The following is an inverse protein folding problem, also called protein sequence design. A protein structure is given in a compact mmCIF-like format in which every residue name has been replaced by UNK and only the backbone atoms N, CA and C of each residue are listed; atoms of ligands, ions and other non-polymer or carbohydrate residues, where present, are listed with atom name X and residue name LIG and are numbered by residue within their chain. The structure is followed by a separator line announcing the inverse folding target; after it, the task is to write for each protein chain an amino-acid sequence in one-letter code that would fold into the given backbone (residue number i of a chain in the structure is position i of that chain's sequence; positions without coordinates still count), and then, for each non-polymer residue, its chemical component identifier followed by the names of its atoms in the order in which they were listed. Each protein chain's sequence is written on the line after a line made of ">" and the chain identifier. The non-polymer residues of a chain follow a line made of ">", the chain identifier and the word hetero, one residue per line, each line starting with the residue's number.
data_IF_079739677832
#
_entry.id   IF_079739677832
#
_cell.length_a   1.000
_cell.length_b   1.000
_cell.length_c   1.000
_cell.angle_alpha   90.00
_cell.angle_beta   90.00
_cell.angle_gamma   90.00
#
_symmetry.space_group_name_H-M   'P 1'
#
loop_
_entity.id
_entity.type
_entity.pdbx_description
1 polymer ?
#
# COMPACT_ATOMS: atom_id res chain seq x y z
N UNK A 1 17.39 40.40 18.97
CA UNK A 1 17.46 39.74 19.64
C UNK A 1 17.02 38.33 19.89
N UNK A 2 17.23 37.25 20.17
CA UNK A 2 18.48 36.82 21.12
C UNK A 2 17.79 35.75 22.27
N UNK A 3 18.71 34.46 22.04
CA UNK A 3 18.44 33.70 22.86
C UNK A 3 17.80 32.53 22.55
N UNK A 4 18.32 31.45 22.04
CA UNK A 4 19.49 30.33 22.76
C UNK A 4 19.19 30.14 23.62
N UNK A 5 19.58 28.10 24.20
CA UNK A 5 19.81 27.57 25.27
C UNK A 5 19.19 26.65 24.75
N UNK A 6 19.71 25.14 24.24
CA UNK A 6 21.24 24.39 24.33
C UNK A 6 20.95 23.92 25.81
N UNK A 7 22.09 22.15 25.69
CA UNK A 7 22.09 21.28 26.20
C UNK A 7 21.18 20.11 26.40
N UNK A 8 21.39 19.03 25.93
CA UNK A 8 22.69 17.67 25.80
C UNK A 8 22.85 17.47 27.19
N UNK A 9 22.99 16.04 26.61
CA UNK A 9 23.87 14.98 27.74
C UNK A 9 23.57 13.82 27.59
N UNK A 10 23.99 12.76 27.56
CA UNK A 10 25.04 12.28 28.26
C UNK A 10 25.57 10.91 27.84
N UNK A 11 26.81 10.55 27.38
CA UNK A 11 27.60 9.48 27.31
C UNK A 11 28.06 8.70 28.78
N UNK A 12 28.09 7.74 29.28
CA UNK A 12 29.05 7.22 30.21
C UNK A 12 29.21 5.98 29.59
N UNK A 13 30.54 5.86 29.19
CA UNK A 13 31.38 4.44 29.46
C UNK A 13 31.58 4.39 30.85
N UNK A 14 32.04 2.71 31.31
CA UNK A 14 32.11 2.53 32.67
C UNK A 14 32.89 1.00 32.06
N UNK A 15 34.05 1.08 31.70
CA UNK A 15 35.12 0.30 32.37
C UNK A 15 35.55 -0.06 34.32
N UNK A 16 36.02 -1.04 34.51
CA UNK A 16 37.38 -1.40 35.48
C UNK A 16 35.92 -2.37 36.52
N UNK A 17 36.90 -2.89 37.10
CA UNK A 17 38.05 -3.49 37.15
C UNK A 17 38.36 -4.57 37.93
N UNK A 18 39.46 -5.11 37.61
CA UNK A 18 40.27 -6.58 38.35
C UNK A 18 40.06 -6.39 39.93
N UNK A 19 40.31 -7.96 40.45
CA UNK A 19 41.12 -8.05 41.55
C UNK A 19 41.05 -9.21 41.69
N UNK A 20 42.50 -9.46 41.53
CA UNK A 20 43.50 -10.98 42.25
C UNK A 20 43.18 -11.04 43.46
N UNK A 21 43.62 -12.35 44.00
CA UNK A 21 43.85 -12.62 45.37
C UNK A 21 43.97 -14.60 45.24
N UNK A 22 45.00 -15.09 44.84
CA UNK A 22 46.26 -15.18 46.10
C UNK A 22 46.05 -16.67 46.70
N UNK A 23 46.91 -17.38 46.68
CA UNK A 23 47.40 -18.84 47.20
C UNK A 23 47.67 -18.61 48.29
N UNK A 24 47.28 -19.66 49.43
CA UNK A 24 48.75 -20.04 49.70
C UNK A 24 48.87 -21.69 49.98
N UNK A 25 50.24 -21.63 49.95
CA UNK A 25 51.05 -22.97 50.12
C UNK A 25 51.34 -23.47 51.26
N UNK A 26 52.16 -24.58 51.13
CA UNK A 26 53.18 -25.42 52.77
C UNK A 26 52.01 -26.70 52.87
N UNK A 27 52.65 -27.30 52.80
CA UNK A 27 54.34 -28.03 52.94
C UNK A 27 53.96 -29.44 53.35
N UNK A 28 55.41 -30.16 52.80
CA UNK A 28 55.94 -31.03 53.16
C UNK A 28 55.41 -32.56 53.75
N UNK A 29 55.71 -33.71 53.45
CA UNK A 29 56.99 -34.71 54.60
C UNK A 29 57.23 -35.32 53.82
N UNK A 30 58.63 -36.05 53.86
CA UNK A 30 58.99 -37.17 53.06
C UNK A 30 58.76 -38.90 53.24
N UNK A 31 59.38 -39.29 52.20
CA UNK A 31 59.21 -40.69 52.69
C UNK A 31 60.22 -41.80 51.19
N UNK A 32 61.00 -41.92 51.53
CA UNK A 32 61.88 -42.91 51.21
C UNK A 32 61.38 -44.15 50.12
N UNK A 33 62.00 -44.41 48.99
CA UNK A 33 62.29 -45.76 48.53
C UNK A 33 61.83 -47.09 48.45
N UNK A 34 61.51 -48.35 47.63
CA UNK A 34 62.41 -48.42 46.83
C UNK A 34 62.58 -48.71 45.04
N UNK A 35 63.07 -48.97 44.69
CA UNK A 35 63.30 -49.22 43.00
C UNK A 35 62.71 -50.58 42.75
N UNK A 36 61.60 -50.64 42.00
CA UNK A 36 61.85 -51.64 40.88
C UNK A 36 61.26 -51.57 39.39
N UNK A 37 62.40 -51.69 38.71
CA UNK A 37 62.21 -51.78 37.01
C UNK A 37 61.15 -51.69 36.73
N UNK A 38 61.01 -51.30 35.43
CA UNK A 38 60.04 -51.42 34.11
C UNK A 38 59.64 -52.37 33.83
N UNK A 39 58.79 -52.98 33.47
CA UNK A 39 58.50 -53.61 31.99
C UNK A 39 58.38 -53.04 30.77
N UNK A 40 58.73 -53.76 29.76
CA UNK A 40 59.05 -53.29 28.63
C UNK A 40 58.08 -52.64 27.75
N UNK A 41 57.84 -51.48 27.37
CA UNK A 41 57.28 -50.54 26.82
C UNK A 41 56.63 -51.21 25.32
N UNK A 42 55.61 -51.86 25.43
CA UNK A 42 55.11 -52.48 23.99
C UNK A 42 54.54 -50.60 23.48
N UNK A 43 55.31 -51.07 22.53
CA UNK A 43 54.85 -49.40 21.52
C UNK A 43 53.61 -50.05 20.63
N UNK A 44 52.37 -49.22 21.44
CA UNK A 44 51.18 -49.15 20.45
C UNK A 44 51.75 -48.09 18.85
N UNK A 45 51.79 -49.05 17.59
CA UNK A 45 51.92 -48.01 16.66
C UNK A 45 50.39 -46.80 16.35
N UNK A 46 51.35 -45.56 16.12
CA UNK A 46 50.74 -44.37 16.15
C UNK A 46 49.71 -44.03 15.24
N UNK A 47 49.99 -45.22 13.92
CA UNK A 47 48.50 -44.96 12.98
C UNK A 47 47.57 -45.90 13.38
N UNK A 48 47.11 -46.26 14.19
CA UNK A 48 45.58 -46.61 14.77
C UNK A 48 44.64 -45.52 15.15
N UNK A 49 45.43 -44.46 15.77
CA UNK A 49 44.90 -43.45 16.12
C UNK A 49 44.47 -42.52 15.57
N UNK A 50 45.84 -42.24 14.46
CA UNK A 50 45.42 -41.21 13.27
C UNK A 50 43.88 -41.65 12.44
N UNK A 51 43.69 -43.17 11.88
CA UNK A 51 43.34 -43.31 11.09
C UNK A 51 42.10 -43.53 11.67
N UNK A 52 40.96 -43.68 13.18
CA UNK A 52 40.07 -43.04 14.24
C UNK A 52 40.14 -41.98 13.77
N UNK A 53 40.65 -40.94 13.92
CA UNK A 53 40.55 -39.41 13.59
C UNK A 53 40.09 -39.02 12.28
N UNK A 54 41.14 -39.51 11.14
CA UNK A 54 40.44 -39.27 9.63
C UNK A 54 39.13 -40.07 9.79
N UNK A 55 38.61 -41.17 10.41
CA UNK A 55 37.50 -41.68 9.33
C UNK A 55 36.18 -40.60 11.00
N UNK A 56 36.75 -40.32 11.96
CA UNK A 56 35.77 -39.19 12.65
C UNK A 56 35.12 -37.99 11.61
N UNK A 57 36.39 -37.75 11.38
CA UNK A 57 36.68 -36.54 10.38
C UNK A 57 35.85 -36.61 8.95
N UNK A 58 35.86 -37.72 8.48
CA UNK A 58 34.91 -38.21 7.11
C UNK A 58 33.62 -38.42 7.43
N UNK A 59 33.09 -39.51 8.33
CA UNK A 59 32.27 -39.40 8.70
C UNK A 59 31.08 -38.06 9.40
N UNK A 60 32.04 -37.00 10.10
CA UNK A 60 31.68 -35.45 10.29
C UNK A 60 31.02 -34.93 8.67
N UNK A 61 32.05 -34.87 7.70
CA UNK A 61 31.66 -34.33 6.96
C UNK A 61 30.72 -34.40 5.64
N UNK A 62 30.95 -36.04 5.40
CA UNK A 62 29.80 -37.14 4.93
C UNK A 62 28.14 -36.32 5.79
N UNK A 63 28.21 -36.79 6.88
CA UNK A 63 26.99 -36.16 7.48
C UNK A 63 26.40 -34.29 7.22
N UNK A 64 27.33 -33.48 7.57
CA UNK A 64 27.10 -32.36 7.08
C UNK A 64 26.98 -32.13 5.76
N UNK A 65 27.33 -32.75 4.59
CA UNK A 65 26.94 -32.77 3.31
C UNK A 65 25.20 -33.62 2.95
N UNK A 66 25.02 -34.46 3.86
CA UNK A 66 23.89 -34.64 3.65
C UNK A 66 22.74 -33.94 4.42
N UNK A 67 23.06 -33.37 5.81
CA UNK A 67 22.23 -32.84 6.05
C UNK A 67 22.09 -31.13 5.30
N UNK A 68 23.41 -30.63 4.64
CA UNK A 68 23.20 -29.89 3.75
C UNK A 68 22.13 -29.99 2.59
N UNK A 69 22.29 -31.49 1.70
CA UNK A 69 21.51 -31.70 0.90
C UNK A 69 19.98 -31.83 1.26
N UNK A 70 19.91 -32.89 2.26
CA UNK A 70 18.40 -33.12 2.90
C UNK A 70 17.92 -31.27 3.11
N UNK A 71 18.42 -30.39 3.49
CA UNK A 71 18.05 -28.78 3.45
C UNK A 71 17.64 -28.55 2.03
N UNK A 72 18.94 -28.65 1.15
CA UNK A 72 18.59 -28.25 -0.05
C UNK A 72 17.20 -28.49 -0.81
N UNK A 73 17.04 -30.41 -0.73
CA UNK A 73 16.39 -30.88 -0.97
C UNK A 73 14.63 -30.48 -0.63
N UNK A 74 14.70 -30.35 0.59
CA UNK A 74 13.48 -30.10 1.01
C UNK A 74 13.16 -28.65 1.06
N UNK A 75 14.02 -27.48 1.20
CA UNK A 75 13.93 -26.29 0.45
C UNK A 75 13.30 -25.93 -1.10
N UNK A 76 14.06 -27.25 -2.15
CA UNK A 76 13.30 -27.35 -3.48
C UNK A 76 12.06 -27.70 -3.61
N UNK A 77 12.21 -28.99 -2.51
CA UNK A 77 10.42 -29.59 -2.50
C UNK A 77 9.10 -28.68 -2.14
N UNK A 78 9.54 -27.54 -0.56
CA UNK A 78 9.35 -26.40 -0.97
C UNK A 78 8.35 -25.44 -1.72
N UNK A 79 9.26 -24.99 -2.55
CA UNK A 79 9.48 -24.01 -3.76
C UNK A 79 8.50 -24.20 -4.81
N UNK A 80 9.31 -26.01 -5.14
CA UNK A 80 7.85 -26.67 -6.34
C UNK A 80 6.71 -26.84 -5.86
N UNK A 81 6.60 -26.79 -4.69
CA UNK A 81 5.04 -27.29 -3.98
C UNK A 81 4.32 -25.91 -4.02
N UNK A 82 5.14 -24.77 -3.49
CA UNK A 82 4.33 -23.41 -3.71
C UNK A 82 4.18 -23.22 -5.00
N UNK A 83 5.39 -23.14 -6.15
CA UNK A 83 4.99 -23.18 -7.05
C UNK A 83 3.71 -23.65 -8.03
N UNK A 84 3.75 -24.86 -7.49
CA UNK A 84 2.74 -25.86 -8.23
C UNK A 84 1.18 -24.96 -7.90
N UNK A 85 0.96 -24.45 -6.10
CA UNK A 85 -0.16 -24.16 -5.32
C UNK A 85 -0.34 -22.79 -5.99
N UNK A 86 0.39 -21.60 -6.75
CA UNK A 86 0.18 -20.54 -7.29
C UNK A 86 -0.08 -20.73 -8.67
N UNK A 87 0.70 -21.99 -9.15
CA UNK A 87 -0.33 -22.13 -10.75
C UNK A 87 -1.17 -22.75 -10.67
N UNK A 88 -1.71 -23.32 -10.02
CA UNK A 88 -3.24 -23.61 -9.47
C UNK A 88 -4.31 -22.53 -9.06
N UNK A 89 -3.89 -21.72 -8.50
CA UNK A 89 -4.94 -20.47 -7.69
C UNK A 89 -4.81 -20.00 -9.46
N UNK A 90 -3.95 -19.71 -9.77
CA UNK A 90 -3.67 -18.63 -11.06
C UNK A 90 -4.39 -19.68 -12.26
N UNK A 91 -4.73 -20.71 -12.58
CA UNK A 91 -5.65 -21.59 -13.04
C UNK A 91 -6.95 -21.11 -12.35
N UNK A 92 -7.36 -21.24 -11.62
CA UNK A 92 -8.75 -21.19 -10.84
C UNK A 92 -9.23 -19.84 -11.26
N UNK A 93 -8.21 -18.82 -11.11
CA UNK A 93 -8.99 -17.08 -11.50
C UNK A 93 -9.05 -17.20 -13.18
N UNK A 94 -8.05 -17.79 -13.83
CA UNK A 94 -7.80 -17.84 -15.53
C UNK A 94 -9.38 -18.25 -16.21
N UNK A 95 -9.63 -19.56 -15.59
CA UNK A 95 -10.04 -20.13 -15.92
C UNK A 95 -12.07 -20.12 -15.91
N UNK A 96 -13.06 -20.34 -17.01
CA UNK A 96 -14.25 -19.75 -16.87
C UNK A 96 -14.61 -21.30 -15.84
N UNK A 97 -14.34 -22.29 -15.50
CA UNK A 97 -15.23 -23.02 -14.44
C UNK A 97 -15.37 -22.67 -13.29
N UNK A 98 -14.35 -21.55 -12.47
CA UNK A 98 -14.14 -21.10 -11.39
C UNK A 98 -15.61 -20.09 -10.96
N UNK A 99 -16.03 -21.11 -9.87
CA UNK A 99 -16.99 -20.54 -9.00
C UNK A 99 -16.76 -19.10 -8.50
N UNK A 100 -17.53 -18.11 -8.71
CA UNK A 100 -17.05 -16.38 -7.94
C UNK A 100 -16.65 -16.96 -6.66
N UNK A 101 -16.65 -17.36 -5.84
CA UNK A 101 -16.52 -17.41 -4.54
C UNK A 101 -15.16 -18.30 -4.27
N UNK A 102 -14.71 -19.45 -5.62
CA UNK A 102 -13.31 -20.05 -5.62
C UNK A 102 -12.49 -19.29 -6.43
N UNK A 103 -12.62 -18.54 -7.02
CA UNK A 103 -12.11 -17.46 -7.78
C UNK A 103 -11.57 -16.28 -6.40
N UNK A 104 -12.29 -15.97 -6.22
CA UNK A 104 -12.48 -14.72 -4.83
C UNK A 104 -11.04 -15.40 -3.56
N UNK A 105 -11.30 -17.04 -3.32
CA UNK A 105 -10.40 -17.58 -2.24
C UNK A 105 -9.13 -17.61 -2.83
N UNK A 106 -8.58 -18.06 -4.12
CA UNK A 106 -8.01 -18.01 -5.05
C UNK A 106 -7.10 -16.15 -5.44
N UNK A 107 -7.97 -15.31 -5.43
CA UNK A 107 -7.30 -13.90 -5.41
C UNK A 107 -6.48 -13.59 -4.19
N UNK A 108 -7.43 -13.84 -3.33
CA UNK A 108 -6.88 -13.18 -1.79
C UNK A 108 -5.82 -14.00 -1.24
N UNK A 109 -5.53 -15.55 -1.98
CA UNK A 109 -4.63 -16.49 -1.48
C UNK A 109 -3.10 -16.02 -2.22
N UNK A 110 -3.25 -15.57 -3.33
CA UNK A 110 -2.34 -14.66 -4.77
C UNK A 110 -1.88 -13.52 -4.02
N UNK A 111 -3.06 -12.46 -3.27
CA UNK A 111 -2.68 -11.20 -3.03
C UNK A 111 -1.30 -11.54 -1.88
N UNK A 112 -2.09 -12.11 -0.82
CA UNK A 112 -1.40 -12.98 0.45
C UNK A 112 -0.03 -12.86 -0.19
N UNK A 113 0.45 -13.85 -1.40
CA UNK A 113 1.48 -14.27 -1.59
C UNK A 113 2.66 -13.57 -1.92
N UNK A 114 1.60 -11.97 -2.29
CA UNK A 114 2.03 -11.04 -3.08
C UNK A 114 2.53 -11.04 -4.25
N UNK A 115 1.42 -12.11 -4.99
CA UNK A 115 1.14 -11.10 -6.18
C UNK A 115 1.70 -10.16 -6.57
N UNK A 116 1.72 -10.01 -8.28
CA UNK A 116 1.83 -8.49 -9.22
C UNK A 116 1.72 -8.46 -10.29
N UNK A 117 0.80 -9.49 -10.94
CA UNK A 117 0.72 -10.23 -12.34
C UNK A 117 -1.08 -10.40 -12.31
N UNK A 118 -1.81 -9.46 -12.77
CA UNK A 118 -3.13 -9.98 -13.14
C UNK A 118 -3.57 -9.83 -14.52
N UNK A 119 -2.62 -10.18 -15.53
CA UNK A 119 -3.13 -10.21 -16.78
C UNK A 119 -3.76 -11.32 -17.24
N UNK A 120 -4.77 -11.14 -17.43
CA UNK A 120 -5.80 -12.87 -17.77
C UNK A 120 -6.58 -12.75 -16.54
N UNK A 121 -6.49 -12.88 -15.34
CA UNK A 121 -7.31 -12.86 -14.27
C UNK A 121 -8.64 -12.78 -14.60
N UNK A 122 -9.80 -13.52 -14.63
CA UNK A 122 -11.24 -13.28 -14.24
C UNK A 122 -11.41 -12.80 -13.18
N UNK A 123 -11.73 -11.91 -12.62
CA UNK A 123 -12.07 -11.69 -10.89
C UNK A 123 -13.27 -10.45 -11.25
N UNK A 124 -13.74 -10.33 -12.18
CA UNK A 124 -15.25 -9.79 -12.39
C UNK A 124 -16.20 -10.50 -11.66
N UNK A 125 -17.39 -9.47 -10.84
CA UNK A 125 -18.22 -9.76 -10.42
C UNK A 125 -18.29 -10.51 -9.09
N UNK A 126 -16.59 -10.66 -8.45
CA UNK A 126 -16.75 -10.95 -6.78
C UNK A 126 -17.42 -10.40 -5.98
N UNK A 127 -17.54 -10.59 -4.96
CA UNK A 127 -18.02 -10.47 -3.31
C UNK A 127 -16.64 -9.99 -2.75
N UNK A 128 -16.07 -8.74 -2.72
CA UNK A 128 -15.18 -8.37 -2.13
C UNK A 128 -15.65 -7.32 -1.23
N UNK A 129 -16.64 -6.94 -0.48
CA UNK A 129 -17.16 -6.57 0.75
C UNK A 129 -16.83 -6.72 1.76
N UNK A 130 -15.75 -4.98 2.32
CA UNK A 130 -15.33 -5.13 3.60
C UNK A 130 -13.47 -5.74 3.67
N UNK A 131 -13.10 -6.10 2.01
CA UNK A 131 -11.48 -6.80 2.22
C UNK A 131 -10.85 -5.41 2.81
N UNK A 132 -9.56 -6.09 3.20
CA UNK A 132 -8.76 -5.42 3.41
C UNK A 132 -7.68 -5.63 2.08
N UNK A 133 -7.21 -4.95 1.26
CA UNK A 133 -6.23 -4.68 0.21
C UNK A 133 -5.23 -3.23 0.39
N UNK A 134 -4.73 -3.27 1.64
CA UNK A 134 -4.12 -1.97 1.58
C UNK A 134 -2.86 -1.81 1.54
N UNK A 135 -1.82 -1.19 0.61
CA UNK A 135 -0.44 -1.64 -0.06
C UNK A 135 -0.23 -2.65 -0.65
N UNK A 136 -1.23 -3.38 -1.28
CA UNK A 136 -1.53 -4.16 -2.71
C UNK A 136 -0.96 -3.81 -3.63
N UNK A 137 -0.03 -4.79 -4.32
CA UNK A 137 -0.32 -4.50 -6.04
C UNK A 137 -1.33 -5.28 -6.86
N UNK A 138 -2.14 -4.27 -7.18
CA UNK A 138 -3.07 -4.73 -7.82
C UNK A 138 -3.30 -3.96 -9.73
N UNK A 139 -2.05 -3.56 -10.23
CA UNK A 139 -1.80 -2.69 -11.47
C UNK A 139 -2.60 -3.66 -12.45
N UNK A 140 -3.04 -3.35 -13.17
CA UNK A 140 -3.74 -4.02 -14.29
C UNK A 140 -4.51 -4.85 -13.99
N UNK A 141 -5.17 -5.18 -13.07
CA UNK A 141 -6.36 -5.76 -12.55
C UNK A 141 -7.82 -6.11 -13.10
N UNK A 142 -8.81 -6.30 -13.10
CA UNK A 142 -10.05 -5.97 -13.78
C UNK A 142 -10.59 -6.99 -12.58
N UNK A 143 -11.68 -6.05 -12.16
CA UNK A 143 -12.59 -6.19 -11.11
C UNK A 143 -13.73 -5.64 -11.32
N UNK A 144 -13.79 -5.71 -12.50
CA UNK A 144 -15.58 -5.08 -13.02
C UNK A 144 -16.87 -5.93 -12.68
N UNK A 145 -17.88 -5.26 -12.38
CA UNK A 145 -19.07 -5.60 -11.92
C UNK A 145 -19.15 -6.14 -10.17
N UNK A 146 -17.74 -5.96 -9.63
CA UNK A 146 -17.49 -6.45 -7.85
C UNK A 146 -18.28 -5.95 -7.68
N UNK A 147 -18.33 -6.29 -6.41
CA UNK A 147 -18.81 -5.36 -4.92
C UNK A 147 -17.77 -5.78 -4.35
N UNK A 148 -17.51 -3.76 -3.66
CA UNK A 148 -16.26 -3.86 -3.09
C UNK A 148 -16.90 -2.50 -1.89
N UNK A 149 -17.64 -2.96 -1.42
CA UNK A 149 -18.38 -1.64 -0.20
C UNK A 149 -18.06 -1.77 0.59
N UNK A 150 -16.86 -0.94 1.32
CA UNK A 150 -16.36 -0.71 2.40
C UNK A 150 -14.84 -1.37 2.59
N UNK A 151 -14.44 -1.64 1.28
CA UNK A 151 -13.28 -2.05 1.06
C UNK A 151 -11.86 -0.99 1.60
N UNK A 152 -10.92 -1.69 1.88
CA UNK A 152 -9.61 -0.49 2.58
C UNK A 152 -8.72 -1.02 1.59
N UNK A 153 -8.00 0.11 0.35
CA UNK A 153 -7.53 -0.13 -0.35
C UNK A 153 -6.35 1.10 -0.94
N UNK A 154 -5.97 1.51 0.98
CA UNK A 154 -5.09 2.36 0.77
C UNK A 154 -3.81 2.26 0.33
N UNK A 155 -3.16 3.17 -0.13
CA UNK A 155 -1.96 2.85 -0.55
C UNK A 155 -1.75 1.92 -1.79
N UNK A 156 -2.89 1.50 -2.24
CA UNK A 156 -2.68 -0.03 -3.13
C UNK A 156 -2.36 0.99 -4.43
N UNK A 157 -1.72 0.30 -5.11
CA UNK A 157 -0.95 0.43 -6.91
C UNK A 157 -2.45 -0.21 -7.38
N UNK A 158 -3.44 0.73 -7.94
CA UNK A 158 -4.89 0.49 -8.73
C UNK A 158 -4.13 1.02 -10.57
N UNK A 159 -3.02 1.39 -10.70
CA UNK A 159 -2.13 1.61 -12.16
C UNK A 159 -2.72 1.08 -13.06
N UNK A 160 -4.14 1.42 -14.00
CA UNK A 160 -4.33 0.85 -15.18
C UNK A 160 -5.48 -0.19 -14.89
N UNK A 161 -6.06 -0.10 -13.26
CA UNK A 161 -6.65 -1.28 -12.88
C UNK A 161 -8.27 -1.15 -13.76
N UNK A 162 -9.35 -2.25 -14.17
CA UNK A 162 -10.38 -1.58 -14.59
C UNK A 162 -11.21 -2.12 -12.97
N UNK A 163 -12.30 -1.25 -12.94
CA UNK A 163 -13.29 -0.89 -12.36
C UNK A 163 -14.35 -0.89 -12.54
N UNK A 164 -14.88 -1.20 -13.75
CA UNK A 164 -15.85 -0.91 -13.98
C UNK A 164 -17.43 -1.26 -13.81
N UNK A 165 -18.51 -0.56 -12.95
CA UNK A 165 -19.62 -0.85 -12.86
C UNK A 165 -19.24 -1.54 -11.23
N UNK A 166 -17.73 -1.65 -10.59
CA UNK A 166 -17.83 -1.69 -9.57
C UNK A 166 -18.82 -0.93 -8.87
N UNK A 167 -19.54 -1.51 -6.94
CA UNK A 167 -19.96 -1.47 -5.90
C UNK A 167 -19.14 -0.82 -4.86
N UNK A 168 -18.36 0.25 -4.84
CA UNK A 168 -16.95 1.07 -4.26
C UNK A 168 -17.25 1.66 -3.12
N UNK A 169 -19.02 1.80 -2.51
CA UNK A 169 -19.73 2.54 -1.48
C UNK A 169 -18.21 2.51 -0.43
N UNK A 170 -18.21 3.70 0.45
CA UNK A 170 -17.56 3.60 1.52
C UNK A 170 -15.78 3.22 1.05
N UNK A 171 -15.63 2.85 0.46
CA UNK A 171 -13.85 1.99 0.12
C UNK A 171 -13.19 3.59 0.38
N UNK A 172 -12.21 2.91 0.82
CA UNK A 172 -11.15 3.98 1.39
C UNK A 172 -9.82 3.46 0.13
N UNK A 173 -9.70 4.90 -0.10
CA UNK A 173 -8.36 5.11 -1.41
C UNK A 173 -7.35 5.68 -1.09
N UNK A 174 -7.21 5.93 0.26
CA UNK A 174 -5.79 6.83 1.04
C UNK A 174 -4.54 6.88 0.11
N UNK A 175 -4.44 7.79 -0.15
CA UNK A 175 -2.90 8.11 -1.08
C UNK A 175 -3.03 6.62 -2.11
N UNK A 176 -3.32 5.87 -2.32
CA UNK A 176 -3.87 5.03 -3.64
C UNK A 176 -3.08 5.64 -5.26
N UNK A 177 -2.44 4.94 -5.51
CA UNK A 177 -2.04 4.86 -7.01
C UNK A 177 -3.18 4.37 -7.86
N UNK A 178 -3.80 5.57 -8.70
CA UNK A 178 -5.06 5.26 -9.28
C UNK A 178 -4.79 5.56 -10.64
N UNK A 179 -3.54 5.91 -11.11
CA UNK A 179 -3.48 6.70 -12.47
C UNK A 179 -3.94 5.43 -13.71
N UNK A 180 -4.46 6.27 -14.92
CA UNK A 180 -4.83 6.04 -15.95
C UNK A 180 -6.28 4.72 -15.71
N UNK A 181 -6.89 4.63 -14.08
CA UNK A 181 -7.70 3.59 -13.95
C UNK A 181 -9.11 3.64 -14.46
N UNK A 182 -9.94 2.63 -14.92
CA UNK A 182 -10.86 2.86 -15.46
C UNK A 182 -11.94 1.92 -14.93
N UNK A 183 -12.96 3.46 -13.96
CA UNK A 183 -13.94 3.05 -12.98
C UNK A 183 -15.53 3.84 -14.17
N UNK A 184 -15.85 3.76 -15.19
CA UNK A 184 -16.73 3.84 -15.63
C UNK A 184 -17.74 3.01 -14.95
N UNK A 185 -18.91 4.07 -14.67
CA UNK A 185 -20.06 3.94 -14.14
C UNK A 185 -19.93 3.09 -12.58
N UNK A 186 -18.38 3.17 -12.38
CA UNK A 186 -18.63 2.92 -10.94
C UNK A 186 -19.68 4.02 -9.66
N UNK A 187 -19.62 2.98 -8.53
CA UNK A 187 -20.81 3.47 -7.46
C UNK A 187 -19.49 4.24 -6.34
N UNK A 188 -19.40 4.76 -6.01
CA UNK A 188 -18.38 6.04 -4.90
C UNK A 188 -19.13 6.15 -3.76
N UNK A 189 -20.07 6.08 -3.69
CA UNK A 189 -20.86 7.02 -2.69
C UNK A 189 -19.74 6.46 -1.25
N UNK A 190 -19.61 8.17 -0.33
CA UNK A 190 -19.27 8.31 0.46
C UNK A 190 -17.67 7.63 0.55
N UNK A 191 -16.97 7.41 -0.69
CA UNK A 191 -15.94 6.98 -0.74
C UNK A 191 -14.39 7.97 -0.51
N UNK A 192 -13.54 7.53 0.17
CA UNK A 192 -12.62 8.50 0.43
C UNK A 192 -11.15 8.21 -0.41
N UNK A 193 -10.94 9.67 -1.15
CA UNK A 193 -9.78 9.29 -1.90
C UNK A 193 -8.51 10.71 -1.92
N UNK A 194 -8.39 10.72 0.08
CA UNK A 194 -7.59 11.90 0.59
C UNK A 194 -6.12 11.44 -0.21
N UNK A 195 -5.25 12.70 -0.80
CA UNK A 195 -4.32 12.09 -1.67
C UNK A 195 -4.05 11.04 -2.69
N UNK A 196 -5.21 10.70 -3.43
CA UNK A 196 -4.95 9.45 -4.41
C UNK A 196 -4.76 10.12 -5.75
N UNK A 197 -3.86 9.53 -6.33
CA UNK A 197 -3.24 9.59 -7.20
C UNK A 197 -4.37 9.46 -8.73
N UNK A 198 -5.47 10.03 -9.03
CA UNK A 198 -5.98 9.65 -9.83
C UNK A 198 -6.01 10.17 -11.57
N UNK A 199 -4.71 10.32 -11.83
CA UNK A 199 -4.07 11.05 -12.77
C UNK A 199 -4.74 10.29 -13.85
N UNK A 200 -5.70 11.08 -15.16
CA UNK A 200 -5.66 10.46 -16.40
C UNK A 200 -6.93 9.34 -16.14
N UNK A 201 -7.40 9.51 -15.03
CA UNK A 201 -8.76 8.58 -14.61
C UNK A 201 -9.59 8.52 -15.33
N UNK A 202 -10.42 7.57 -15.97
CA UNK A 202 -11.80 7.37 -16.34
C UNK A 202 -12.88 7.07 -15.65
N UNK A 203 -13.42 8.33 -15.04
CA UNK A 203 -14.40 8.03 -14.09
C UNK A 203 -16.24 8.85 -15.13
N UNK A 204 -16.03 8.28 -15.87
CA UNK A 204 -17.40 8.98 -16.82
C UNK A 204 -18.24 8.07 -15.80
N UNK A 205 -19.72 8.78 -15.62
CA UNK A 205 -20.73 8.39 -15.45
C UNK A 205 -21.03 7.63 -13.67
N UNK A 206 -19.77 8.21 -12.98
CA UNK A 206 -19.38 7.36 -11.79
C UNK A 206 -20.68 8.06 -10.82
N UNK A 207 -21.19 7.77 -9.65
CA UNK A 207 -21.81 8.01 -8.78
C UNK A 207 -21.06 8.38 -7.89
N UNK A 208 -20.70 9.45 -7.07
CA UNK A 208 -19.76 10.07 -6.05
C UNK A 208 -20.57 10.86 -5.42
N UNK A 209 -21.75 10.80 -4.54
CA UNK A 209 -22.46 11.36 -3.86
C UNK A 209 -21.49 11.48 -2.04
N UNK A 210 -21.48 12.47 -1.68
CA UNK A 210 -20.59 13.17 -0.34
C UNK A 210 -19.26 11.99 0.22
N UNK A 211 -18.42 11.98 -1.97
CA UNK A 211 -17.16 10.85 -1.33
C UNK A 211 -16.66 12.39 -1.37
N UNK A 212 -15.15 11.53 -0.79
CA UNK A 212 -13.93 12.83 -0.51
C UNK A 212 -12.85 12.74 -1.37
N UNK A 213 -12.85 13.61 -2.03
CA UNK A 213 -11.60 13.76 -3.14
C UNK A 213 -10.73 15.09 -2.47
N UNK A 214 -10.32 14.74 -1.40
CA UNK A 214 -9.12 16.09 -0.04
C UNK A 214 -7.48 15.98 -1.08
N UNK A 215 -7.21 17.11 -1.66
CA UNK A 215 -5.69 16.97 -1.81
C UNK A 215 -5.51 15.85 -2.72
N UNK A 216 -6.68 15.10 -3.67
CA UNK A 216 -6.09 14.11 -4.73
C UNK A 216 -5.99 14.71 -6.02
N UNK A 217 -5.14 13.96 -6.64
CA UNK A 217 -4.52 14.43 -7.80
C UNK A 217 -5.65 13.67 -8.93
N UNK A 218 -6.86 14.84 -9.81
CA UNK A 218 -7.55 14.60 -10.78
C UNK A 218 -7.30 15.11 -11.98
N UNK A 219 -5.73 15.10 -12.38
CA UNK A 219 -5.31 16.11 -13.67
C UNK A 219 -5.86 15.14 -14.50
N UNK A 220 -5.77 15.61 -16.06
CA UNK A 220 -6.14 15.13 -17.30
C UNK A 220 -7.49 14.18 -17.11
N UNK A 221 -8.20 14.11 -16.22
CA UNK A 221 -8.83 12.76 -16.44
C UNK A 221 -10.59 13.19 -16.65
N UNK A 222 -11.15 11.88 -17.32
CA UNK A 222 -12.25 12.07 -17.84
C UNK A 222 -13.30 12.05 -16.93
N UNK A 223 -14.53 13.29 -16.83
CA UNK A 223 -15.32 12.98 -15.91
C UNK A 223 -16.87 13.10 -15.98
N UNK A 224 -16.61 12.82 -17.27
CA UNK A 224 -17.53 13.03 -18.30
C UNK A 224 -18.96 12.88 -17.83
N UNK A 225 -20.23 13.16 -17.53
CA UNK A 225 -21.46 12.87 -16.66
C UNK A 225 -21.41 12.51 -15.30
N UNK A 226 -20.36 12.68 -14.73
CA UNK A 226 -20.29 12.01 -13.20
C UNK A 226 -20.70 12.72 -12.16
N UNK A 227 -21.90 12.09 -11.41
CA UNK A 227 -22.40 12.99 -10.15
C UNK A 227 -21.53 12.77 -8.85
N UNK A 228 -21.14 14.36 -8.52
CA UNK A 228 -20.33 14.50 -7.54
C UNK A 228 -21.41 15.49 -6.38
N UNK A 229 -22.44 14.93 -5.99
CA UNK A 229 -22.91 15.80 -5.21
C UNK A 229 -22.75 16.12 -4.33
N UNK A 230 -22.63 16.76 -3.28
CA UNK A 230 -22.32 17.07 -1.91
C UNK A 230 -20.89 16.43 -1.63
N UNK A 231 -20.26 16.29 -2.13
CA UNK A 231 -18.90 15.93 -2.44
C UNK A 231 -17.75 17.30 -1.66
N UNK A 232 -16.42 16.68 -1.10
CA UNK A 232 -15.40 17.60 -0.90
C UNK A 232 -14.25 17.71 -2.16
N UNK A 233 -13.96 18.52 -3.08
CA UNK A 233 -12.61 18.62 -3.86
C UNK A 233 -11.68 19.56 -3.26
N UNK A 234 -11.77 19.70 -1.88
CA UNK A 234 -10.39 20.95 -0.89
C UNK A 234 -9.38 20.51 -1.27
N UNK A 235 -9.00 21.36 -2.32
CA UNK A 235 -7.51 21.66 -2.22
C UNK A 235 -6.85 20.36 -3.94
N UNK A 236 -8.13 19.44 -4.36
CA UNK A 236 -7.99 18.56 -5.54
C UNK A 236 -7.47 19.68 -7.13
N UNK A 237 -6.74 18.65 -7.33
CA UNK A 237 -6.01 19.13 -9.05
C UNK A 237 -7.02 18.65 -9.78
N UNK A 238 -7.70 19.19 -10.46
CA UNK A 238 -8.56 19.21 -11.50
C UNK A 238 -8.32 19.77 -13.06
N UNK A 239 -6.80 20.36 -12.90
CA UNK A 239 -6.27 20.68 -13.96
C UNK A 239 -6.20 19.74 -15.62
N UNK A 240 -6.46 20.05 -16.61
CA UNK A 240 -7.22 19.57 -17.60
C UNK A 240 -7.76 18.92 -17.50
N UNK A 241 -8.86 18.57 -17.03
CA UNK A 241 -10.03 17.75 -16.26
C UNK A 241 -10.76 18.04 -17.16
N UNK A 242 -11.74 16.98 -17.74
CA UNK A 242 -12.88 17.17 -18.96
C UNK A 242 -13.95 16.70 -17.43
N UNK A 243 -14.85 17.97 -16.90
CA UNK A 243 -16.00 18.35 -16.28
C UNK A 243 -17.13 17.91 -17.45
N UNK A 244 -17.36 18.05 -18.62
CA UNK A 244 -18.34 18.08 -19.54
C UNK A 244 -19.75 17.23 -19.12
N UNK A 245 -20.87 17.96 -18.65
CA UNK A 245 -22.11 17.75 -18.40
C UNK A 245 -21.84 16.93 -16.84
N UNK A 246 -21.12 17.02 -16.01
CA UNK A 246 -20.96 16.65 -14.65
C UNK A 246 -21.68 17.46 -13.70
N UNK A 247 -22.15 17.26 -12.46
CA UNK A 247 -23.03 17.43 -11.50
C UNK A 247 -22.32 17.32 -10.23
N UNK A 248 -21.77 18.79 -10.08
CA UNK A 248 -21.01 19.59 -8.38
C UNK A 248 -22.12 20.13 -7.62
N UNK A 249 -23.23 19.41 -7.38
CA UNK A 249 -24.47 20.11 -6.91
C UNK A 249 -23.82 20.24 -5.23
N UNK A 250 -23.87 21.73 -4.57
CA UNK A 250 -23.32 21.13 -3.25
C UNK A 250 -21.78 21.30 -2.50
N UNK A 251 -21.25 20.69 -3.85
CA UNK A 251 -19.64 20.57 -3.89
C UNK A 251 -18.62 21.54 -3.30
N UNK A 252 -18.05 20.98 -2.13
CA UNK A 252 -16.76 22.11 -1.71
C UNK A 252 -15.96 21.95 -2.60
N UNK A 253 -15.40 22.97 -3.24
CA UNK A 253 -14.13 23.24 -4.31
C UNK A 253 -13.64 23.96 -3.38
N UNK A 254 -12.92 24.67 -2.15
CA UNK A 254 -11.98 25.05 -1.76
C UNK A 254 -10.91 24.90 -2.13
N UNK A 255 -9.79 25.98 -2.55
CA UNK A 255 -8.72 25.48 -3.11
C UNK A 255 -8.14 24.71 -4.12
N UNK A 256 -9.55 23.93 -4.58
CA UNK A 256 -8.92 23.22 -5.77
C UNK A 256 -8.78 23.91 -7.10
N UNK A 257 -7.80 23.50 -7.88
CA UNK A 257 -7.15 23.49 -9.25
C UNK A 257 -7.48 23.16 -10.43
N UNK A 258 -7.92 24.50 -10.93
CA UNK A 258 -9.19 24.37 -12.34
C UNK A 258 -8.08 24.43 -13.67
N UNK A 259 -7.27 24.72 -13.59
CA UNK A 259 -6.69 24.90 -14.74
C UNK A 259 -7.20 24.34 -16.37
N UNK A 260 -7.56 24.79 -16.97
CA UNK A 260 -7.48 24.24 -18.53
C UNK A 260 -8.74 23.56 -18.59
N UNK A 261 -9.51 23.24 -17.15
CA UNK A 261 -10.78 22.41 -17.04
C UNK A 261 -12.05 22.64 -18.56
N UNK A 262 -12.76 21.81 -18.69
CA UNK A 262 -13.51 21.99 -19.38
C UNK A 262 -15.09 21.98 -18.86
N UNK A 263 -15.63 23.01 -18.78
CA UNK A 263 -16.90 22.80 -17.85
C UNK A 263 -18.26 22.46 -18.90
N UNK A 264 -18.56 22.29 -19.98
CA UNK A 264 -19.33 22.28 -21.10
C UNK A 264 -20.74 21.88 -19.79
N UNK A 265 -21.70 22.74 -19.97
CA UNK A 265 -22.94 21.67 -19.54
C UNK A 265 -23.06 21.12 -18.25
N UNK A 266 -21.89 21.44 -17.19
CA UNK A 266 -21.44 21.16 -15.73
C UNK A 266 -22.64 21.66 -14.69
N UNK A 267 -23.29 21.29 -13.85
CA UNK A 267 -23.94 21.63 -13.09
C UNK A 267 -23.14 22.42 -11.86
N UNK A 268 -23.29 23.09 -11.00
CA UNK A 268 -22.59 24.04 -10.02
C UNK A 268 -23.64 24.24 -8.78
N UNK A 269 -24.56 24.62 -8.75
CA UNK A 269 -25.77 24.48 -8.12
C UNK A 269 -25.24 24.03 -6.64
N UNK A 270 -25.21 25.40 -6.03
CA UNK A 270 -24.90 25.24 -4.78
C UNK A 270 -23.13 24.80 -4.38
N UNK A 271 -22.32 24.59 -5.48
CA UNK A 271 -21.22 24.48 -5.24
C UNK A 271 -20.30 25.72 -5.12
N UNK A 272 -19.37 26.06 -4.06
CA UNK A 272 -18.24 27.37 -3.71
C UNK A 272 -17.37 27.59 -4.94
N UNK A 273 -17.72 27.64 -5.99
CA UNK A 273 -16.98 27.35 -7.28
C UNK A 273 -16.05 28.55 -7.24
N UNK A 274 -16.45 29.74 -6.88
CA UNK A 274 -15.71 30.93 -6.05
C UNK A 274 -14.15 30.95 -5.67
N UNK A 275 -14.40 29.83 -4.91
CA UNK A 275 -13.14 29.54 -3.97
C UNK A 275 -11.63 28.15 -5.13
N UNK A 276 -12.61 28.04 -5.88
CA UNK A 276 -11.59 27.42 -6.78
C UNK A 276 -10.39 28.20 -7.30
N UNK A 277 -9.18 27.84 -8.03
CA UNK A 277 -8.40 28.17 -8.80
C UNK A 277 -8.10 27.89 -9.87
N UNK A 278 -7.81 28.85 -10.83
CA UNK A 278 -7.43 28.82 -12.42
C UNK A 278 -8.75 28.82 -12.95
N UNK A 279 -9.68 29.11 -12.56
CA UNK A 279 -10.81 29.60 -13.57
C UNK A 279 -10.93 30.77 -14.49
N UNK A 280 -10.69 30.37 -15.64
CA UNK A 280 -10.62 32.06 -16.34
C UNK A 280 -11.86 32.80 -16.43
N UNK A 281 -11.30 34.07 -16.76
CA UNK A 281 -12.50 35.18 -16.47
C UNK A 281 -13.90 34.59 -17.72
N UNK A 282 -14.15 34.25 -18.64
CA UNK A 282 -15.01 33.87 -19.27
C UNK A 282 -16.11 32.74 -18.11
N UNK A 283 -15.42 31.83 -17.95
CA UNK A 283 -15.54 30.80 -16.91
C UNK A 283 -16.59 31.06 -15.55
N UNK A 284 -15.75 32.43 -15.01
CA UNK A 284 -16.25 33.08 -13.35
C UNK A 284 -17.35 33.85 -13.88
N UNK A 285 -17.82 34.16 -14.92
CA UNK A 285 -19.15 35.36 -15.87
C UNK A 285 -19.60 34.36 -15.71
N UNK A 286 -19.60 33.15 -16.53
CA UNK A 286 -20.66 31.94 -17.10
C UNK A 286 -20.85 31.51 -15.26
N UNK A 287 -19.95 30.85 -14.33
CA UNK A 287 -20.30 30.67 -13.27
C UNK A 287 -21.60 31.56 -12.34
N UNK A 288 -21.16 33.00 -12.63
CA UNK A 288 -21.70 33.85 -11.76
C UNK A 288 -23.21 33.91 -12.23
N UNK A 289 -23.63 34.18 -13.39
CA UNK A 289 -24.29 34.57 -14.28
C UNK A 289 -25.65 33.21 -14.01
N UNK A 290 -25.06 31.67 -13.90
CA UNK A 290 -25.70 31.20 -13.68
C UNK A 290 -26.04 30.21 -12.14
N UNK A 291 -24.83 30.17 -11.49
CA UNK A 291 -24.76 29.24 -10.01
C UNK A 291 -24.37 30.43 -9.20
N UNK A 292 -24.60 31.85 -8.83
CA UNK A 292 -24.31 32.98 -8.01
C UNK A 292 -25.42 32.35 -6.63
N UNK A 293 -24.85 32.65 -5.59
CA UNK A 293 -25.83 32.48 -4.37
C UNK A 293 -26.76 33.15 -4.64
N UNK A 294 -28.17 32.71 -4.46
CA UNK A 294 -29.77 33.55 -4.39
C UNK A 294 -29.73 33.83 -2.71
N UNK A 295 -31.32 34.07 -2.82
CA UNK A 295 -32.01 34.12 -1.59
C UNK A 295 -32.04 33.44 -0.62
N UNK A 296 -31.99 31.83 -1.19
CA UNK A 296 -32.40 30.98 -0.54
C UNK A 296 -30.88 30.09 0.32
N UNK A 297 -29.86 30.46 -0.76
CA UNK A 297 -29.12 30.66 0.01
C UNK A 297 -28.35 31.06 1.21
N UNK A 298 -27.48 30.43 2.40
CA UNK A 298 -27.28 30.17 3.68
C UNK A 298 -26.67 31.70 3.65
N UNK A 299 -26.90 32.87 4.52
CA UNK A 299 -26.58 33.77 5.20
C UNK A 299 -24.73 33.73 4.85
N UNK A 300 -24.35 32.82 5.48
CA UNK A 300 -22.84 32.41 5.65
C UNK A 300 -22.05 32.74 4.11
N UNK A 301 -23.04 31.91 2.99
CA UNK A 301 -22.63 31.34 1.66
C UNK A 301 -22.86 32.92 0.88
N UNK A 302 -23.54 33.57 1.06
CA UNK A 302 -24.26 34.64 0.66
C UNK A 302 -22.73 35.63 0.72
N UNK A 303 -22.71 35.84 2.29
CA UNK A 303 -21.39 37.17 2.34
C UNK A 303 -19.89 36.33 1.94
N UNK A 304 -19.49 34.62 1.94
CA UNK A 304 -18.52 34.31 1.36
C UNK A 304 -18.77 35.23 0.06
N UNK A 305 -19.69 34.66 -0.83
CA UNK A 305 -19.33 35.10 -2.43
C UNK A 305 -19.27 36.49 -2.45
N UNK A 306 -19.77 37.32 -1.40
CA UNK A 306 -19.47 38.85 -1.78
C UNK A 306 -18.75 39.42 -1.20
N UNK A 307 -17.74 38.80 -0.38
CA UNK A 307 -16.50 39.29 -0.20
C UNK A 307 -15.29 38.73 -1.32
N UNK A 308 -15.23 37.53 -2.30
CA UNK A 308 -14.89 37.39 -3.43
C UNK A 308 -15.07 38.70 -3.86
N UNK A 309 -16.43 38.51 -4.61
CA UNK A 309 -16.60 39.82 -5.60
C UNK A 309 -16.17 41.15 -5.46
N UNK A 310 -16.29 41.37 -3.84
CA UNK A 310 -15.58 42.33 -3.08
C UNK A 310 -13.99 42.57 -3.81
N UNK A 311 -13.35 41.52 -4.02
CA UNK A 311 -11.81 41.30 -3.96
C UNK A 311 -11.80 41.51 -5.68
N UNK A 312 -12.42 40.90 -6.48
CA UNK A 312 -12.33 41.23 -7.72
C UNK A 312 -11.97 42.51 -8.25
N UNK A 313 -12.62 43.23 -8.17
CA UNK A 313 -12.37 44.79 -8.09
C UNK A 313 -10.87 45.49 -7.69
#
# INVERSE_FOLDING_TARGET
>A
MGLSIGRGLGYTDGRETRESLAEPNMAHSDGKEPRRSPPSSAVVPSSSLQRDHQLVRLGGLCLLVLLSFNAWLTTRQIEQQSSASREHLFWVICHEGGTPESRKEAFLALVAEGNSIWTSARLEKLNLNGVDLAGTYLAGVILDGSRMVEAQLMRADLLQASLKTVDLRKASFVGAQMEEVLALRAKLDEAHFFEANLRSASLEQVHAHKAQFVEADLSDSYLYMADFTGSSFTGANLTDANLEAAIFRNTDLSLAVMDGTRLVDADFSGANWWRAQGLTQSQLDELSAKYAPDEDASAERRDDYQRWLGNQK
#
